data_IF_303154374143
#
_entry.id   IF_303154374143
#
_cell.length_a   1.000
_cell.length_b   1.000
_cell.length_c   1.000
_cell.angle_alpha   90.00
_cell.angle_beta   90.00
_cell.angle_gamma   90.00
#
_symmetry.space_group_name_H-M   'P 1'
#
loop_
_entity.id
_entity.type
_entity.pdbx_description
1 polymer ?
#
# COMPACT_ATOMS: atom_id res chain seq x y z
N UNK A 1 4.93 29.23 12.32
CA UNK A 1 4.90 27.96 14.19
C UNK A 1 4.31 26.96 13.94
N UNK A 2 3.07 26.54 12.99
CA UNK A 2 2.51 25.68 12.89
C UNK A 2 3.38 24.55 12.44
N UNK A 3 4.20 24.99 11.16
CA UNK A 3 4.84 23.94 10.66
C UNK A 3 6.01 23.83 11.33
N UNK A 4 6.57 24.27 11.80
CA UNK A 4 8.00 24.28 13.13
C UNK A 4 7.33 23.21 14.05
N UNK A 5 6.38 23.10 14.60
CA UNK A 5 5.90 22.72 15.42
C UNK A 5 5.66 20.64 14.82
N UNK A 6 5.26 20.58 13.64
CA UNK A 6 4.89 20.04 12.75
C UNK A 6 6.35 18.82 12.24
N UNK A 7 7.45 19.94 11.90
CA UNK A 7 8.34 19.26 11.62
C UNK A 7 9.59 18.87 12.72
N UNK A 8 9.06 19.03 13.54
CA UNK A 8 9.50 18.51 15.27
C UNK A 8 8.81 17.43 15.61
N UNK A 9 8.47 17.26 15.48
CA UNK A 9 7.32 16.13 15.81
C UNK A 9 7.69 14.67 14.67
N UNK A 10 9.20 13.99 15.78
CA UNK A 10 9.21 13.29 14.78
C UNK A 10 8.88 11.76 15.57
N UNK A 11 7.77 10.90 14.63
CA UNK A 11 7.88 9.37 15.19
C UNK A 11 8.49 8.45 14.74
N UNK A 12 9.45 7.86 15.64
CA UNK A 12 10.27 6.63 14.87
C UNK A 12 9.47 5.44 14.68
N UNK A 13 9.86 4.57 13.77
CA UNK A 13 9.70 3.73 13.28
C UNK A 13 10.16 2.48 14.78
N UNK A 14 9.50 1.54 15.95
CA UNK A 14 9.78 1.46 17.03
C UNK A 14 9.43 -0.14 16.90
N UNK A 15 8.38 -0.31 16.32
CA UNK A 15 7.90 -1.96 16.31
C UNK A 15 6.76 -2.10 15.50
N UNK A 16 6.53 -3.20 15.40
CA UNK A 16 5.21 -3.95 14.32
C UNK A 16 4.16 -3.16 15.32
N UNK A 17 4.30 -3.38 16.99
CA UNK A 17 2.90 -3.22 17.58
C UNK A 17 2.37 -1.34 17.21
N UNK A 18 3.68 -0.80 16.93
CA UNK A 18 3.47 0.49 16.67
C UNK A 18 2.94 1.08 15.98
N UNK A 19 3.16 0.37 14.60
CA UNK A 19 2.35 0.48 13.29
C UNK A 19 0.96 -0.03 13.80
N UNK A 20 0.72 -1.02 14.06
CA UNK A 20 -0.55 -1.91 14.30
C UNK A 20 -1.55 -0.76 15.06
N UNK A 21 -1.05 -0.19 16.33
CA UNK A 21 -1.62 0.80 16.92
C UNK A 21 -2.09 2.18 16.16
N UNK A 22 -1.03 2.43 15.12
CA UNK A 22 -1.64 3.75 14.48
C UNK A 22 -2.55 3.44 13.24
N UNK A 23 -2.13 2.09 12.38
CA UNK A 23 -3.65 1.97 11.90
C UNK A 23 -4.79 1.63 12.55
N UNK A 24 -4.97 0.92 14.04
CA UNK A 24 -6.20 0.89 14.35
C UNK A 24 -6.66 2.27 14.88
N UNK A 25 -5.92 3.46 15.30
CA UNK A 25 -6.41 4.72 15.55
C UNK A 25 -6.93 5.43 14.42
N UNK A 26 -6.60 5.06 13.51
CA UNK A 26 -6.90 5.92 11.64
C UNK A 26 -8.37 4.49 10.91
N UNK A 27 -8.24 3.69 11.64
CA UNK A 27 -9.53 2.70 11.12
C UNK A 27 -10.39 3.04 12.07
N UNK A 28 -10.41 3.13 13.27
CA UNK A 28 -11.64 3.48 14.77
C UNK A 28 -12.38 4.65 14.65
N UNK A 29 -11.33 5.85 13.89
CA UNK A 29 -11.86 7.18 13.45
C UNK A 29 -12.64 7.41 12.34
N UNK A 30 -12.20 6.36 11.24
CA UNK A 30 -13.31 6.26 10.26
C UNK A 30 -12.94 7.88 9.26
N UNK A 31 -11.66 8.12 9.38
CA UNK A 31 -11.77 9.59 8.41
C UNK A 31 -11.06 9.23 7.17
N UNK A 32 -10.39 7.75 6.98
CA UNK A 32 -9.86 7.76 5.72
C UNK A 32 -10.60 6.81 4.93
N UNK A 33 -11.13 5.78 5.46
CA UNK A 33 -12.68 5.48 4.96
C UNK A 33 -13.40 6.07 4.22
N UNK A 34 -14.57 7.37 5.34
CA UNK A 34 -15.27 8.69 4.75
C UNK A 34 -14.69 8.97 3.94
N UNK A 35 -13.04 9.47 3.49
CA UNK A 35 -12.55 10.57 2.71
C UNK A 35 -12.28 9.94 1.56
N UNK A 36 -11.69 8.36 1.40
CA UNK A 36 -10.98 7.78 0.52
C UNK A 36 -11.79 6.88 0.32
N UNK A 37 -12.44 6.31 0.95
CA UNK A 37 -13.27 5.17 0.66
C UNK A 37 -12.95 3.41 0.71
N UNK A 38 -12.97 2.66 0.46
CA UNK A 38 -12.34 1.16 1.21
C UNK A 38 -10.91 1.03 0.48
N UNK A 39 -10.53 1.77 -0.02
CA UNK A 39 -9.07 1.51 -0.60
C UNK A 39 -8.30 2.56 -0.23
N UNK A 40 -7.17 2.26 0.84
CA UNK A 40 -6.09 3.33 1.30
C UNK A 40 -5.31 3.55 0.05
N UNK A 41 -4.65 3.01 -0.60
CA UNK A 41 -3.62 2.98 -1.33
C UNK A 41 -4.05 3.82 -2.56
N UNK A 42 -3.03 4.74 -3.87
CA UNK A 42 -2.96 5.68 -4.29
C UNK A 42 -3.68 5.05 -5.88
N UNK A 43 -4.62 5.97 -6.47
CA UNK A 43 -5.24 5.48 -7.97
C UNK A 43 -4.47 5.30 -9.16
N UNK A 44 -4.70 4.56 -9.92
CA UNK A 44 -4.40 4.76 -11.21
C UNK A 44 -4.63 5.50 -12.48
N UNK A 45 -4.80 6.80 -12.90
CA UNK A 45 -5.32 7.81 -13.57
C UNK A 45 -4.47 7.65 -15.24
N UNK A 46 -3.86 6.42 -15.25
CA UNK A 46 -3.51 6.25 -16.92
C UNK A 46 -2.24 6.54 -17.14
N UNK A 47 -1.69 6.51 -18.17
CA UNK A 47 -0.11 6.93 -18.82
C UNK A 47 -0.62 7.28 -20.63
N UNK A 48 -0.82 8.38 -20.44
CA UNK A 48 -0.77 9.63 -19.76
C UNK A 48 -1.75 10.17 -19.18
N UNK A 49 -1.79 10.53 -18.31
CA UNK A 49 -2.51 10.79 -16.70
C UNK A 49 -4.11 11.41 -17.36
N UNK A 50 -5.08 10.36 -17.05
CA UNK A 50 -6.51 11.34 -17.18
C UNK A 50 -7.50 11.61 -16.22
N UNK A 51 -8.51 12.62 -16.09
CA UNK A 51 -8.90 13.48 -15.31
C UNK A 51 -10.19 12.13 -15.12
N UNK A 52 -10.18 11.51 -13.38
CA UNK A 52 -11.01 10.56 -13.28
C UNK A 52 -11.34 10.80 -11.81
N UNK A 53 -12.45 10.39 -10.88
CA UNK A 53 -12.76 10.26 -9.89
C UNK A 53 -11.77 9.33 -9.19
N UNK A 54 -11.77 10.47 -7.95
CA UNK A 54 -10.52 9.43 -7.09
C UNK A 54 -10.30 8.06 -6.57
N UNK A 55 -11.86 7.77 -6.65
CA UNK A 55 -12.32 6.75 -5.65
C UNK A 55 -12.52 5.29 -7.17
N UNK A 56 -12.62 5.93 -8.14
CA UNK A 56 -12.82 5.61 -9.14
C UNK A 56 -11.21 4.47 -9.51
N UNK A 57 -10.17 5.87 -9.52
CA UNK A 57 -8.77 6.14 -9.59
C UNK A 57 -8.12 4.65 -9.14
N UNK A 58 -8.56 4.51 -7.61
CA UNK A 58 -8.35 3.32 -6.83
C UNK A 58 -8.81 2.50 -7.28
N UNK A 59 -9.65 1.77 -7.66
CA UNK A 59 -10.55 0.67 -8.45
C UNK A 59 -9.99 0.07 -9.49
N UNK A 60 -9.35 1.64 -10.45
CA UNK A 60 -8.59 0.97 -11.83
C UNK A 60 -7.57 0.73 -11.71
N UNK A 61 -6.78 1.13 -10.20
CA UNK A 61 -5.50 0.69 -10.01
C UNK A 61 -5.53 -0.68 -9.91
N UNK A 62 -6.69 -1.25 -8.80
CA UNK A 62 -6.61 -2.99 -8.62
C UNK A 62 -6.80 -3.52 -10.13
N UNK A 63 -7.94 -3.62 -10.96
CA UNK A 63 -7.86 -4.00 -12.05
C UNK A 63 -6.67 -4.00 -13.06
N UNK A 64 -5.42 -2.55 -13.18
CA UNK A 64 -4.56 -2.42 -14.06
C UNK A 64 -3.24 -3.27 -13.54
N UNK A 65 -3.15 -3.77 -11.77
CA UNK A 65 -2.21 -4.09 -11.23
C UNK A 65 -2.85 -5.74 -11.59
N UNK A 66 -3.87 -6.29 -11.56
CA UNK A 66 -4.21 -7.52 -12.30
C UNK A 66 -4.23 -7.62 -13.31
N UNK A 67 -4.17 -6.65 -14.69
CA UNK A 67 -3.76 -7.29 -15.41
C UNK A 67 -2.13 -7.17 -16.13
N UNK A 68 -1.13 -6.20 -15.23
CA UNK A 68 0.19 -6.11 -15.65
C UNK A 68 0.47 -7.05 -14.96
N UNK A 69 0.06 -7.92 -13.39
CA UNK A 69 1.04 -9.55 -13.17
C UNK A 69 0.29 -10.56 -14.11
N UNK A 70 -1.02 -10.57 -14.21
CA UNK A 70 -1.17 -11.36 -14.67
C UNK A 70 -2.00 -12.31 -14.45
N UNK A 71 -2.80 -11.84 -13.26
CA UNK A 71 -3.68 -12.57 -12.07
C UNK A 71 -5.09 -13.31 -13.23
N UNK A 72 -5.63 -12.00 -14.35
CA UNK A 72 -6.28 -11.95 -14.78
C UNK A 72 -6.13 -13.58 -15.82
N UNK A 73 -5.17 -13.83 -15.38
CA UNK A 73 -5.15 -15.20 -16.65
C UNK A 73 -5.76 -16.91 -15.87
N UNK A 74 -5.51 -16.15 -13.99
CA UNK A 74 -6.12 -17.92 -13.09
C UNK A 74 -7.32 -17.83 -13.18
N UNK A 75 -7.74 -19.11 -12.76
CA UNK A 75 -9.15 -19.50 -12.97
C UNK A 75 -9.80 -19.13 -12.11
N UNK A 76 -11.05 -18.79 -11.96
CA UNK A 76 -12.19 -18.42 -10.81
C UNK A 76 -11.86 -19.60 -9.59
N UNK A 77 -11.77 -19.05 -8.75
CA UNK A 77 -11.39 -20.37 -7.27
C UNK A 77 -10.39 -20.41 -6.91
N UNK A 78 -8.88 -19.82 -7.84
CA UNK A 78 -7.97 -19.30 -7.09
C UNK A 78 -7.41 -18.50 -5.71
N UNK A 79 -6.83 -19.04 -5.05
CA UNK A 79 -6.51 -18.78 -4.06
C UNK A 79 -5.44 -17.67 -3.79
N UNK A 80 -5.90 -16.90 -3.41
CA UNK A 80 -5.10 -15.49 -3.70
C UNK A 80 -4.84 -15.40 -1.99
N UNK A 81 -3.72 -14.92 -1.67
CA UNK A 81 -3.10 -13.80 -0.11
C UNK A 81 -2.96 -12.41 -0.56
N UNK A 82 -3.91 -11.52 0.31
CA UNK A 82 -3.78 -10.14 0.27
C UNK A 82 -2.84 -9.74 1.20
N UNK A 83 -2.07 -9.34 1.44
CA UNK A 83 -0.70 -9.65 2.61
C UNK A 83 -0.87 -7.61 2.83
N UNK A 84 -1.55 -6.75 3.80
CA UNK A 84 -1.77 -5.69 4.03
C UNK A 84 -3.12 -5.55 3.70
N UNK A 85 -3.55 -6.34 3.77
CA UNK A 85 -5.18 -6.09 2.88
C UNK A 85 -5.77 -4.59 3.29
N UNK A 86 -5.36 -3.84 4.58
CA UNK A 86 -6.00 -2.79 5.08
C UNK A 86 -7.74 -3.43 5.38
N UNK A 87 -8.51 -2.20 5.17
CA UNK A 87 -10.30 -2.88 5.10
C UNK A 87 -10.84 -3.33 4.08
N UNK A 88 -9.56 -4.40 3.61
CA UNK A 88 -10.26 -5.35 2.17
C UNK A 88 -11.50 -4.98 0.82
N UNK A 89 -10.35 -3.91 0.83
CA UNK A 89 -10.99 -3.39 -0.71
C UNK A 89 -10.60 -3.94 -1.92
N UNK A 90 -9.45 -3.52 -1.82
CA UNK A 90 -8.62 -5.05 -3.21
C UNK A 90 -9.18 -6.52 -3.04
N UNK A 91 -8.87 -6.71 -1.54
CA UNK A 91 -9.43 -8.14 -1.11
C UNK A 91 -11.21 -8.58 -1.67
N UNK A 92 -11.74 -7.41 -1.87
CA UNK A 92 -13.59 -7.59 -2.53
C UNK A 92 -13.39 -7.63 -3.62
N UNK A 93 -12.49 -6.35 -4.37
CA UNK A 93 -12.77 -6.70 -5.98
C UNK A 93 -12.32 -8.08 -6.49
N UNK A 94 -11.00 -8.67 -5.76
CA UNK A 94 -10.55 -9.46 -6.18
C UNK A 94 -11.37 -10.79 -6.30
N UNK A 95 -11.94 -11.05 -5.16
CA UNK A 95 -13.26 -12.00 -4.85
C UNK A 95 -14.31 -11.91 -5.99
N UNK A 96 -14.93 -10.42 -6.00
CA UNK A 96 -15.71 -10.37 -6.97
C UNK A 96 -15.69 -10.34 -8.19
N UNK A 97 -14.91 -9.96 -8.46
CA UNK A 97 -14.77 -9.54 -9.89
C UNK A 97 -13.76 -10.37 -10.85
N UNK A 98 -13.20 -11.44 -9.92
CA UNK A 98 -12.37 -12.63 -10.61
C UNK A 98 -12.95 -13.74 -10.30
N UNK A 99 -13.49 -13.41 -9.00
CA UNK A 99 -13.68 -14.93 -8.80
C UNK A 99 -12.96 -15.74 -7.88
N UNK A 100 -11.98 -14.84 -7.15
CA UNK A 100 -10.57 -15.91 -6.42
C UNK A 100 -11.31 -15.76 -5.31
N UNK A 101 -11.10 -17.32 -4.18
CA UNK A 101 -11.18 -17.20 -3.01
C UNK A 101 -9.66 -16.74 -2.30
N UNK A 102 -10.20 -15.36 -1.59
CA UNK A 102 -9.07 -14.35 -1.02
C UNK A 102 -9.22 -14.47 0.73
N UNK A 103 -7.85 -14.73 0.90
CA UNK A 103 -7.46 -14.44 2.32
C UNK A 103 -6.51 -12.89 2.62
N UNK A 104 -7.61 -12.38 3.14
CA UNK A 104 -6.53 -10.65 3.31
C UNK A 104 -6.25 -11.33 4.51
N UNK A 105 -4.49 -10.29 4.92
CA UNK A 105 -4.15 -10.15 6.41
C UNK A 105 -3.42 -8.70 6.82
N UNK A 106 -3.68 -8.15 7.66
CA UNK A 106 -3.38 -7.30 8.30
C UNK A 106 -2.50 -7.36 10.02
N UNK A 107 -1.67 -6.55 10.46
CA UNK A 107 -0.94 -6.54 11.52
C UNK A 107 -2.33 -5.97 12.73
N UNK A 108 -3.15 -5.15 11.61
CA UNK A 108 -4.34 -4.53 12.61
C UNK A 108 -5.42 -5.14 13.01
N UNK A 109 -6.03 -5.53 14.35
CA UNK A 109 -7.01 -6.04 14.22
C UNK A 109 -8.44 -5.62 14.27
N UNK A 110 -8.13 -3.91 14.41
CA UNK A 110 -8.88 -2.69 13.90
C UNK A 110 -9.45 -2.84 12.44
N UNK A 111 -8.65 -3.35 11.05
CA UNK A 111 -8.44 -3.55 10.14
C UNK A 111 -9.46 -4.52 9.72
N UNK A 112 -8.74 -5.78 10.43
CA UNK A 112 -9.91 -6.76 10.18
C UNK A 112 -10.66 -7.29 10.71
N UNK A 113 -11.16 -6.75 11.58
CA UNK A 113 -13.01 -6.06 12.02
C UNK A 113 -13.20 -5.41 10.81
N UNK A 114 -12.91 -4.49 10.73
CA UNK A 114 -13.61 -3.18 9.89
C UNK A 114 -13.71 -3.92 8.65
N UNK A 115 -12.75 -4.82 7.72
CA UNK A 115 -12.79 -5.68 6.64
C UNK A 115 -13.67 -6.52 6.56
N UNK A 116 -13.64 -7.46 7.69
CA UNK A 116 -15.06 -8.63 7.91
C UNK A 116 -16.26 -7.51 7.67
N UNK A 117 -16.49 -6.63 8.62
CA UNK A 117 -17.75 -5.96 9.07
C UNK A 117 -18.25 -5.46 6.86
N UNK A 118 -17.56 -5.04 6.24
CA UNK A 118 -17.82 -3.88 4.69
C UNK A 118 -18.18 -5.28 4.35
N UNK A 119 -17.75 -6.54 4.28
CA UNK A 119 -17.26 -8.11 3.53
C UNK A 119 -18.83 -8.57 3.43
N UNK A 120 -19.81 -8.42 2.27
CA UNK A 120 -21.13 -9.11 1.83
C UNK A 120 -20.95 -10.49 1.84
N UNK A 121 -21.94 -10.74 2.63
CA UNK A 121 -22.07 -12.15 2.92
C UNK A 121 -22.32 -13.27 1.65
N UNK A 122 -21.70 -14.57 1.66
CA UNK A 122 -20.92 -15.47 0.04
C UNK A 122 -20.26 -14.81 -0.63
N UNK A 123 -19.09 -14.02 -0.56
CA UNK A 123 -18.25 -13.44 -1.35
C UNK A 123 -17.30 -14.14 -0.83
N UNK A 124 -16.28 -14.74 -1.42
CA UNK A 124 -15.38 -15.94 -0.84
C UNK A 124 -13.92 -14.77 -1.05
N UNK A 125 -14.24 -14.20 0.47
CA UNK A 125 -13.12 -13.19 1.03
C UNK A 125 -13.03 -13.32 2.42
N UNK A 126 -11.80 -13.78 3.14
CA UNK A 126 -11.72 -13.69 4.15
C UNK A 126 -10.68 -13.07 5.12
N UNK A 127 -10.64 -13.02 6.53
CA UNK A 127 -9.41 -12.05 7.13
C UNK A 127 -9.27 -12.45 7.78
N UNK A 128 -7.78 -12.57 8.70
CA UNK A 128 -6.86 -13.07 9.62
C UNK A 128 -6.19 -11.94 10.22
N UNK A 129 -5.68 -11.24 11.19
CA UNK A 129 -4.80 -11.12 11.84
C UNK A 129 -3.36 -11.99 11.51
N UNK A 130 -2.68 -11.28 11.39
CA UNK A 130 -1.33 -11.83 10.67
C UNK A 130 0.12 -10.56 10.47
N UNK A 131 1.46 -10.79 10.90
CA UNK A 131 2.57 -10.38 10.69
C UNK A 131 2.80 -10.81 9.21
N UNK A 132 3.34 -9.77 8.66
CA UNK A 132 3.43 -10.16 7.22
C UNK A 132 4.90 -10.89 7.22
N UNK A 133 5.45 -9.91 8.30
CA UNK A 133 6.87 -10.76 8.40
C UNK A 133 7.27 -12.21 8.80
N UNK A 134 6.13 -12.81 9.21
CA UNK A 134 5.65 -13.59 9.98
C UNK A 134 4.27 -14.31 9.68
N UNK A 135 4.23 -15.13 8.80
CA UNK A 135 3.10 -14.82 8.02
C UNK A 135 2.66 -17.04 8.72
N UNK A 136 2.10 -16.66 9.40
CA UNK A 136 1.30 -18.03 10.17
C UNK A 136 0.61 -19.52 8.94
N UNK A 137 1.15 -19.62 7.69
CA UNK A 137 0.42 -20.34 7.01
C UNK A 137 1.90 -21.33 6.61
N UNK A 138 1.12 -22.34 5.94
CA UNK A 138 2.28 -23.17 5.28
C UNK A 138 2.64 -22.88 4.10
N UNK A 139 3.67 -23.37 3.53
CA UNK A 139 4.42 -23.27 2.23
C UNK A 139 3.61 -23.52 0.75
N UNK A 140 3.86 -22.60 -0.03
CA UNK A 140 3.04 -23.39 -1.66
C UNK A 140 1.52 -23.26 -1.52
N UNK A 141 0.96 -22.89 -0.88
CA UNK A 141 -0.49 -22.33 -0.33
C UNK A 141 -1.16 -21.35 -1.02
N UNK A 142 -0.79 -20.16 -2.23
CA UNK A 142 -1.60 -19.67 -2.74
C UNK A 142 -1.15 -19.66 -4.39
N UNK A 143 -2.27 -20.00 -5.21
CA UNK A 143 -2.25 -19.60 -6.39
C UNK A 143 -1.47 -17.77 -6.37
N UNK A 144 -2.07 -17.35 -5.97
CA UNK A 144 -1.40 -15.80 -6.41
C UNK A 144 -0.93 -15.32 -4.88
N UNK A 145 -0.08 -14.38 -4.74
CA UNK A 145 0.59 -13.62 -3.35
C UNK A 145 -0.14 -11.98 -4.29
N UNK A 146 -0.59 -11.02 -3.58
CA UNK A 146 -1.13 -9.61 -3.56
C UNK A 146 -0.39 -8.96 -2.49
N UNK A 147 0.23 -7.86 -2.50
CA UNK A 147 -0.02 -6.73 -1.47
C UNK A 147 0.82 -5.54 -2.36
N UNK A 148 -0.36 -4.13 -2.01
CA UNK A 148 -0.25 -3.02 -2.15
C UNK A 148 -0.39 -2.05 -0.67
N UNK A 149 0.89 -1.36 -1.30
CA UNK A 149 1.14 -0.66 -0.14
C UNK A 149 2.00 -1.01 1.17
N UNK A 150 2.36 -1.98 1.42
CA UNK A 150 2.01 -2.90 2.42
C UNK A 150 4.33 -2.69 3.07
N UNK A 151 4.99 -3.06 1.71
CA UNK A 151 5.81 -3.00 2.16
C UNK A 151 7.13 -1.45 3.01
N UNK A 152 6.42 -0.35 2.52
CA UNK A 152 7.04 0.31 3.38
C UNK A 152 7.25 0.39 4.61
N UNK A 153 6.07 -0.18 4.85
CA UNK A 153 6.01 -0.60 7.00
C UNK A 153 7.12 -1.77 7.09
N UNK A 154 7.49 -2.35 6.59
CA UNK A 154 8.60 -3.10 6.44
C UNK A 154 9.58 -3.08 7.03
N UNK A 155 10.34 -3.22 8.20
CA UNK A 155 12.06 -3.41 8.51
C UNK A 155 12.68 -3.73 7.78
N UNK A 156 12.10 -5.06 7.96
CA UNK A 156 13.14 -6.21 6.99
C UNK A 156 12.36 -6.14 5.84
N UNK A 157 13.58 -5.65 4.65
CA UNK A 157 12.52 -6.17 2.85
C UNK A 157 12.74 -7.42 2.64
N UNK A 158 14.06 -8.23 3.24
CA UNK A 158 14.17 -9.62 3.01
C UNK A 158 13.53 -10.40 3.32
N UNK A 159 13.14 -10.68 4.83
CA UNK A 159 12.23 -11.28 5.37
C UNK A 159 11.17 -11.58 4.73
N UNK A 160 10.51 -9.96 4.40
CA UNK A 160 9.39 -9.55 3.82
C UNK A 160 9.11 -10.41 2.66
N UNK A 161 10.44 -10.43 1.66
CA UNK A 161 10.40 -11.21 -0.01
C UNK A 161 10.21 -12.50 0.46
N UNK A 162 10.75 -13.22 1.41
CA UNK A 162 11.11 -14.36 1.73
C UNK A 162 9.52 -15.04 2.17
N UNK A 163 8.89 -14.47 3.14
CA UNK A 163 7.47 -14.64 3.29
C UNK A 163 6.76 -14.96 2.06
N UNK A 164 6.88 -13.71 1.68
CA UNK A 164 5.67 -13.39 -0.07
C UNK A 164 5.98 -15.15 -0.90
N UNK A 165 7.42 -15.03 -1.02
CA UNK A 165 7.46 -16.14 -1.86
C UNK A 165 7.65 -17.43 -1.39
N UNK A 166 7.88 -17.65 -0.01
CA UNK A 166 7.25 -19.14 0.51
C UNK A 166 6.02 -19.25 0.28
N UNK A 167 4.90 -18.74 0.70
CA UNK A 167 3.65 -19.32 0.54
C UNK A 167 3.38 -19.45 -0.60
N UNK A 168 4.02 -18.83 -2.15
CA UNK A 168 3.26 -18.98 -3.12
C UNK A 168 3.69 -20.17 -3.77
N UNK A 169 3.22 -20.87 -4.29
CA UNK A 169 2.93 -22.06 -5.13
C UNK A 169 3.86 -21.90 -6.56
N UNK A 170 4.64 -22.91 -6.91
CA UNK A 170 5.67 -23.24 -8.10
C UNK A 170 4.79 -22.60 -9.10
N UNK A 171 5.53 -21.73 -9.80
CA UNK A 171 4.28 -21.54 -11.01
C UNK A 171 3.22 -20.14 -11.09
N UNK A 172 3.03 -19.70 -9.24
CA UNK A 172 1.84 -18.97 -9.16
C UNK A 172 1.95 -17.33 -9.51
N UNK A 173 1.67 -16.59 -9.20
CA UNK A 173 1.56 -14.81 -9.79
C UNK A 173 1.75 -14.26 -8.22
N UNK A 174 2.73 -12.74 -8.86
CA UNK A 174 3.30 -12.31 -7.18
C UNK A 174 2.71 -10.78 -8.32
N UNK A 175 2.13 -10.52 -7.39
CA UNK A 175 1.84 -8.93 -7.49
C UNK A 175 1.96 -8.22 -6.37
N UNK A 176 3.17 -7.40 -6.54
CA UNK A 176 3.66 -5.95 -5.61
C UNK A 176 3.47 -4.55 -5.66
N UNK A 177 3.07 -3.76 -5.41
CA UNK A 177 2.80 -2.44 -5.94
C UNK A 177 3.19 -1.53 -4.65
N UNK A 178 4.46 -0.79 -4.16
CA UNK A 178 5.23 -0.02 -3.44
C UNK A 178 5.04 1.21 -3.68
N UNK A 179 5.71 2.03 -2.86
CA UNK A 179 5.92 3.30 -2.37
C UNK A 179 7.64 3.03 -2.49
N UNK A 180 8.67 3.64 -3.24
CA UNK A 180 9.92 3.28 -3.30
C UNK A 180 10.73 4.58 -3.53
N UNK A 181 11.93 4.42 -2.83
CA UNK A 181 12.84 5.93 -2.98
C UNK A 181 13.67 5.76 -4.38
N UNK A 182 14.24 7.12 -4.65
CA UNK A 182 15.26 7.14 -5.81
C UNK A 182 16.43 6.02 -5.02
N UNK A 183 17.03 4.85 -6.20
CA UNK A 183 18.17 4.24 -6.04
C UNK A 183 19.30 5.25 -6.12
N UNK A 184 20.51 4.91 -5.07
CA UNK A 184 21.64 5.54 -5.18
C UNK A 184 22.37 5.97 -6.03
N UNK A 185 22.02 4.39 -7.11
CA UNK A 185 23.05 4.72 -8.13
C UNK A 185 22.48 5.75 -9.56
N UNK A 186 21.11 5.80 -8.89
CA UNK A 186 20.38 7.15 -10.11
C UNK A 186 20.80 8.44 -9.46
N UNK A 187 21.49 8.62 -8.22
CA UNK A 187 21.72 10.16 -7.84
C UNK A 187 21.97 10.38 -6.76
N UNK A 188 22.57 10.99 -5.80
CA UNK A 188 22.55 10.93 -4.53
C UNK A 188 21.78 12.33 -4.35
N UNK A 189 21.31 11.75 -2.68
CA UNK A 189 20.31 13.09 -2.80
C UNK A 189 21.07 14.34 -2.71
N UNK A 190 20.63 15.54 -2.84
CA UNK A 190 20.94 16.70 -2.05
C UNK A 190 20.21 17.02 -0.57
N UNK A 191 20.92 18.12 -0.09
CA UNK A 191 20.33 18.69 0.79
C UNK A 191 18.98 18.77 1.63
N UNK A 192 18.30 19.31 0.58
CA UNK A 192 16.88 19.32 0.69
C UNK A 192 15.89 17.80 0.52
N UNK A 193 16.62 16.81 -0.31
CA UNK A 193 16.09 16.01 -0.51
C UNK A 193 16.53 14.98 0.78
N UNK A 194 17.39 15.02 1.31
CA UNK A 194 17.56 14.43 2.54
C UNK A 194 16.95 15.15 3.91
N UNK A 195 16.30 16.09 3.91
CA UNK A 195 15.68 16.89 4.84
C UNK A 195 14.11 16.07 4.22
N UNK A 196 13.87 16.32 3.26
CA UNK A 196 12.24 15.98 2.87
C UNK A 196 12.27 14.11 3.18
N UNK A 197 13.20 12.75 2.83
CA UNK A 197 13.07 11.78 3.21
C UNK A 197 13.01 11.61 4.67
N UNK A 198 13.62 12.06 5.21
CA UNK A 198 13.86 12.28 6.30
C UNK A 198 12.40 12.69 7.09
N UNK A 199 11.40 13.64 6.91
CA UNK A 199 10.37 13.94 6.84
C UNK A 199 9.03 12.53 6.84
N UNK A 200 9.20 12.10 5.49
CA UNK A 200 8.67 11.45 5.08
C UNK A 200 8.76 9.95 6.07
N UNK A 201 9.72 9.63 6.50
CA UNK A 201 10.03 8.28 7.31
C UNK A 201 9.42 8.75 8.67
N UNK A 202 9.74 9.85 9.25
CA UNK A 202 9.59 10.46 10.67
C UNK A 202 7.99 10.31 10.63
N UNK A 203 6.89 11.09 10.02
CA UNK A 203 6.20 11.62 9.96
C UNK A 203 4.38 10.42 10.40
N UNK A 204 5.41 9.30 9.66
CA UNK A 204 4.14 8.82 9.21
C UNK A 204 4.81 6.83 10.05
N UNK A 205 5.85 7.23 10.60
CA UNK A 205 6.87 6.29 11.62
C UNK A 205 7.40 4.92 10.47
N UNK A 206 8.05 5.40 9.38
CA UNK A 206 8.11 4.39 8.15
C UNK A 206 9.56 4.05 8.77
N UNK A 207 10.04 2.85 8.38
CA UNK A 207 11.65 2.15 8.06
C UNK A 207 11.68 3.01 6.80
N UNK A 208 13.10 2.59 6.57
CA UNK A 208 14.03 3.17 5.26
C UNK A 208 13.00 2.41 4.54
N UNK A 209 12.83 3.16 3.38
CA UNK A 209 12.25 2.59 1.89
C UNK A 209 13.03 2.26 1.30
N UNK A 210 13.02 1.29 0.43
CA UNK A 210 14.18 0.30 -0.80
C UNK A 210 13.40 1.36 -2.06
N UNK A 211 14.58 0.99 -2.63
CA UNK A 211 14.80 1.09 -4.11
C UNK A 211 13.90 0.51 -4.67
N UNK A 212 12.98 0.59 -6.40
CA UNK A 212 12.77 -0.42 -6.89
C UNK A 212 13.63 -1.54 -7.64
N UNK A 213 14.94 -1.08 -7.75
CA UNK A 213 16.16 -2.10 -7.90
C UNK A 213 16.27 -2.99 -6.55
N UNK A 214 15.88 -2.18 -5.58
CA UNK A 214 16.44 -2.79 -4.29
C UNK A 214 15.23 -3.83 -3.56
N UNK A 215 14.08 -3.37 -3.87
CA UNK A 215 13.23 -4.60 -3.23
C UNK A 215 13.34 -5.77 -4.37
N UNK A 216 13.33 -5.85 -5.91
CA UNK A 216 13.77 -6.94 -6.84
C UNK A 216 14.66 -7.79 -5.98
N UNK A 217 16.24 -7.11 -5.90
CA UNK A 217 16.79 -7.49 -5.58
C UNK A 217 16.67 -8.75 -3.97
N UNK A 218 15.37 -7.57 -3.32
CA UNK A 218 15.27 -9.03 -2.40
C UNK A 218 14.49 -10.24 -2.82
N UNK A 219 13.53 -10.09 -3.60
CA UNK A 219 12.79 -11.08 -4.57
C UNK A 219 13.35 -12.09 -5.00
N UNK A 220 14.52 -11.50 -5.34
CA UNK A 220 15.25 -12.65 -6.58
C UNK A 220 16.23 -12.92 -5.74
N UNK A 221 16.92 -12.63 -4.29
CA UNK A 221 17.90 -13.05 -3.66
C UNK A 221 17.01 -14.21 -2.49
N UNK A 222 15.92 -14.35 -2.55
CA UNK A 222 14.81 -14.96 -1.63
C UNK A 222 15.02 -16.99 -2.13
N UNK A 223 15.17 -17.55 -1.20
CA UNK A 223 15.57 -19.32 -2.13
C UNK A 223 14.00 -19.83 -2.41
N UNK A 224 13.05 -18.77 -2.14
CA UNK A 224 11.90 -19.21 -2.41
C UNK A 224 11.89 -18.21 -4.22
N UNK A 225 12.03 -17.84 -4.68
CA UNK A 225 12.05 -17.17 -6.27
C UNK A 225 12.46 -18.08 -7.05
N UNK A 226 11.07 -18.28 -7.92
CA UNK A 226 11.58 -19.76 -9.07
C UNK A 226 11.70 -18.73 -10.36
N UNK A 227 11.67 -17.54 -10.64
CA UNK A 227 12.09 -17.03 -11.97
C UNK A 227 12.43 -15.59 -11.47
N UNK A 228 12.82 -14.74 -12.89
CA UNK A 228 13.33 -13.26 -12.87
C UNK A 228 12.46 -12.56 -12.42
N UNK A 229 12.34 -11.51 -11.78
CA UNK A 229 11.67 -10.64 -11.46
C UNK A 229 10.99 -9.25 -12.50
N UNK A 230 10.11 -9.29 -13.01
CA UNK A 230 9.68 -7.87 -13.73
C UNK A 230 9.41 -7.29 -12.67
N UNK A 231 9.73 -5.48 -13.43
CA UNK A 231 9.58 -4.23 -12.30
C UNK A 231 9.03 -3.50 -13.33
N UNK A 232 8.45 -2.22 -12.71
CA UNK A 232 7.44 -1.22 -13.43
C UNK A 232 7.72 -0.07 -12.42
N UNK A 233 7.52 0.96 -13.09
CA UNK A 233 7.75 2.35 -12.15
C UNK A 233 6.04 3.11 -12.60
N UNK A 234 5.30 3.43 -11.76
CA UNK A 234 3.91 4.01 -11.55
C UNK A 234 4.13 5.28 -11.24
N UNK A 235 4.62 5.42 -11.18
CA UNK A 235 4.91 7.18 -10.23
C UNK A 235 4.39 8.06 -11.25
N UNK A 236 4.37 8.40 -12.57
CA UNK A 236 3.90 9.06 -13.18
C UNK A 236 2.01 9.08 -13.09
N UNK A 237 1.69 7.64 -13.49
CA UNK A 237 -0.42 7.22 -13.15
C UNK A 237 -0.48 7.61 -11.77
N UNK A 238 0.75 7.03 -10.76
CA UNK A 238 -0.47 7.18 -9.08
C UNK A 238 -0.19 9.13 -8.46
N UNK A 239 0.14 9.86 -9.20
CA UNK A 239 0.56 11.19 -8.88
C UNK A 239 0.20 12.07 -8.46
N UNK A 240 -1.33 12.12 -9.19
CA UNK A 240 -2.47 12.61 -9.08
C UNK A 240 -2.68 12.19 -7.73
N UNK A 241 -3.03 11.24 -7.11
CA UNK A 241 -3.98 10.80 -5.98
C UNK A 241 -3.14 11.98 -4.36
N UNK A 242 -1.92 11.61 -4.39
CA UNK A 242 -1.63 12.87 -3.49
C UNK A 242 -2.32 14.05 -3.31
N UNK A 243 -3.01 14.60 -4.67
CA UNK A 243 -3.32 16.40 -4.62
C UNK A 243 -5.00 16.25 -4.27
N UNK A 244 -5.47 14.73 -5.04
CA UNK A 244 -6.52 14.52 -4.89
C UNK A 244 -7.07 13.93 -3.39
N UNK A 245 -6.08 12.99 -2.64
CA UNK A 245 -6.09 12.85 -1.42
C UNK A 245 -6.17 13.93 -0.29
N UNK A 246 -6.24 15.36 -0.62
CA UNK A 246 -6.34 16.81 0.14
C UNK A 246 -7.24 16.81 -0.67
N UNK A 247 -8.06 17.06 -1.73
CA UNK A 247 -8.69 18.04 -2.63
C UNK A 247 -10.30 17.23 -2.24
N UNK A 248 -10.10 15.70 -1.68
CA UNK A 248 -11.42 15.25 -1.55
C UNK A 248 -11.56 15.37 0.09
N UNK A 249 -10.95 15.85 0.88
CA UNK A 249 -11.26 16.83 2.20
C UNK A 249 -12.10 18.36 2.11
N UNK A 250 -11.90 18.74 1.21
CA UNK A 250 -12.52 20.05 0.70
C UNK A 250 -13.89 19.55 -0.03
N UNK A 251 -13.95 18.40 -0.92
CA UNK A 251 -15.15 18.22 -1.78
C UNK A 251 -16.03 17.42 -0.64
N UNK A 252 -15.48 16.99 -0.01
CA UNK A 252 -16.63 15.99 1.08
C UNK A 252 -16.70 16.54 2.55
N UNK A 253 -16.83 18.17 2.64
CA UNK A 253 -16.63 19.00 4.14
C UNK A 253 -17.77 18.07 4.89
N UNK A 254 -18.89 17.58 4.57
CA UNK A 254 -19.67 16.92 5.70
C UNK A 254 -19.02 15.88 6.23
N UNK A 255 -17.91 15.23 5.28
CA UNK A 255 -17.89 13.71 5.56
C UNK A 255 -16.36 13.73 6.95
N UNK A 256 -16.22 14.96 6.63
CA UNK A 256 -14.70 15.46 7.54
C UNK A 256 -15.35 16.00 9.03
N UNK A 257 -16.43 17.01 8.50
CA UNK A 257 -17.52 17.77 9.56
C UNK A 257 -18.00 16.98 10.72
N UNK A 258 -18.54 16.03 10.13
CA UNK A 258 -19.73 14.75 10.70
C UNK A 258 -18.59 13.82 11.65
N UNK A 259 -17.41 14.31 11.64
CA UNK A 259 -16.79 13.05 12.68
C UNK A 259 -15.90 13.72 13.85
N UNK A 260 -16.19 15.43 13.84
CA UNK A 260 -16.13 16.37 14.74
C UNK A 260 -14.56 16.49 14.77
N UNK A 261 -14.58 17.63 15.73
CA UNK A 261 -12.80 18.46 15.54
C UNK A 261 -11.32 17.93 15.46
N UNK A 262 -11.56 16.93 16.80
CA UNK A 262 -10.21 16.19 16.52
C UNK A 262 -9.99 15.49 15.20
N UNK A 263 -10.90 15.24 14.20
CA UNK A 263 -10.43 14.50 12.90
C UNK A 263 -10.07 15.36 11.81
N UNK A 264 -10.51 17.12 12.38
CA UNK A 264 -10.44 18.01 11.49
C UNK A 264 -9.13 18.46 11.30
N UNK A 265 -8.59 18.63 12.51
CA UNK A 265 -7.06 18.99 13.07
C UNK A 265 -6.50 17.55 12.49
N UNK A 266 -6.39 16.52 12.70
CA UNK A 266 -5.38 15.40 11.95
C UNK A 266 -5.63 15.57 10.46
N UNK A 267 -6.45 15.56 10.19
CA UNK A 267 -6.42 16.21 8.68
C UNK A 267 -5.53 16.97 8.16
N UNK A 268 -5.89 18.26 8.63
CA UNK A 268 -5.42 19.26 8.56
C UNK A 268 -3.46 18.92 9.29
N UNK A 269 -3.40 18.65 10.12
CA UNK A 269 -1.88 17.90 10.59
C UNK A 269 -1.20 16.99 9.14
N UNK A 270 -1.85 16.07 8.70
CA UNK A 270 -1.08 15.47 7.78
C UNK A 270 -1.17 15.79 6.54
N UNK A 271 -1.90 16.86 6.15
CA UNK A 271 -1.32 17.65 4.54
C UNK A 271 -0.52 18.37 4.42
N UNK A 272 0.59 18.62 5.33
CA UNK A 272 1.76 18.89 4.97
C UNK A 272 2.57 17.78 4.46
N UNK A 273 2.52 16.55 5.21
CA UNK A 273 3.25 15.26 4.81
C UNK A 273 2.91 14.84 3.43
N UNK A 274 1.29 14.72 3.28
CA UNK A 274 0.94 14.52 2.00
C UNK A 274 1.12 15.27 0.67
N UNK A 275 1.76 17.02 0.80
CA UNK A 275 2.11 17.84 0.35
C UNK A 275 4.13 17.30 -0.41
N UNK A 276 4.52 17.16 0.92
CA UNK A 276 6.16 16.54 0.41
C UNK A 276 6.07 15.36 -0.45
N UNK A 277 4.83 14.34 -0.09
CA UNK A 277 4.78 13.03 -0.79
C UNK A 277 4.84 13.38 -2.01
N UNK A 278 3.73 14.12 -2.33
CA UNK A 278 3.54 14.55 -3.65
C UNK A 278 4.86 15.16 -4.32
N UNK A 279 5.36 16.43 -3.85
CA UNK A 279 6.69 16.58 -3.99
C UNK A 279 7.58 15.58 -4.39
N UNK A 280 7.82 14.73 -3.56
CA UNK A 280 8.85 13.82 -3.50
C UNK A 280 8.39 12.71 -4.63
N UNK A 281 7.29 12.44 -5.64
CA UNK A 281 7.30 11.86 -6.36
C UNK A 281 6.95 12.78 -7.69
N UNK A 282 6.67 14.05 -7.39
CA UNK A 282 6.66 14.64 -8.83
C UNK A 282 8.34 15.01 -9.30
N UNK A 283 9.60 15.10 -8.26
CA UNK A 283 10.80 15.13 -8.23
C UNK A 283 11.48 13.71 -8.61
N UNK A 284 10.66 13.06 -8.40
CA UNK A 284 11.58 11.24 -8.80
C UNK A 284 12.49 10.80 -7.14
N UNK A 285 12.54 11.74 -6.45
CA UNK A 285 12.86 11.05 -5.03
C UNK A 285 12.13 10.21 -4.60
N UNK A 286 10.70 9.95 -5.10
CA UNK A 286 10.13 8.89 -4.78
C UNK A 286 9.83 8.10 -5.55
N UNK A 287 9.20 7.33 -5.96
CA UNK A 287 9.06 5.98 -6.55
C UNK A 287 7.49 5.45 -6.63
N UNK A 288 6.90 4.86 -7.74
CA UNK A 288 6.10 4.09 -7.33
C UNK A 288 6.34 2.66 -8.18
N UNK A 289 6.71 1.56 -7.53
CA UNK A 289 7.22 0.36 -8.18
C UNK A 289 6.21 -0.74 -7.93
N UNK A 290 6.03 -1.46 -9.23
CA UNK A 290 5.17 -2.83 -9.21
C UNK A 290 6.36 -3.60 -9.66
N UNK A 291 6.14 -4.70 -9.16
CA UNK A 291 6.74 -6.12 -9.10
C UNK A 291 5.69 -7.27 -9.24
N UNK A 292 6.49 -8.33 -10.38
CA UNK A 292 5.77 -9.48 -10.81
C UNK A 292 6.82 -10.63 -10.95
N UNK A 293 6.79 -11.53 -11.05
CA UNK A 293 7.29 -12.84 -12.02
C UNK A 293 7.19 -12.53 -13.46
N UNK A 294 8.45 -12.56 -14.31
CA UNK A 294 8.47 -12.60 -15.47
C UNK A 294 7.80 -13.81 -15.97
N UNK A 295 6.66 -13.83 -17.40
CA UNK A 295 6.24 -14.78 -17.86
C UNK A 295 7.30 -14.99 -19.22
#
# INVERSE_FOLDING_TARGET
>A
TALLIWARKERRYESAETVAAAYDAWTDDRLLERLWGDHVHLGHYGEPTQPTDFRQAKEAFVHELVRWSGLDQLPAGSRVLDVGCGIGGSARILARDYGFDVLGVSISPAQIRRATELTPDGLNCRFAVMDALDLQLSDQQFDAVWTVEAGPHMPDKQRFADELLRVLRPGGCLAVADWNRRDPVDGAMNGQERWVMRQLLHQWAHPEFASIRGFAANLEASPHCKGPISTGDWSVATLPSWIDSIVEGIRRPRAVLGLGPKAVLKGLRETPTLLLMHWAFATGLMQFGVFRFSR
#
